data_IF_071536051167
#
_entry.id   IF_071536051167
#
_cell.length_a   1.000
_cell.length_b   1.000
_cell.length_c   1.000
_cell.angle_alpha   90.00
_cell.angle_beta   90.00
_cell.angle_gamma   90.00
#
_symmetry.space_group_name_H-M   'P 1'
#
loop_
_entity.id
_entity.type
_entity.pdbx_description
1 polymer ?
#
# COMPACT_ATOMS: atom_id res chain seq x y z
N UNK A 1 14.01 6.54 5.10
CA UNK A 1 13.50 6.76 3.78
C UNK A 1 12.03 7.36 4.09
N UNK A 2 12.07 8.38 3.52
CA UNK A 2 10.19 8.75 3.29
C UNK A 2 10.12 8.62 1.78
N UNK A 3 8.82 7.53 1.90
CA UNK A 3 8.28 7.60 0.73
C UNK A 3 7.42 8.36 -0.15
N UNK A 4 7.28 9.45 -1.03
CA UNK A 4 6.39 10.20 -1.13
C UNK A 4 4.92 9.59 -2.55
N UNK A 5 3.85 10.57 -2.20
CA UNK A 5 3.16 9.64 -2.99
C UNK A 5 3.41 9.73 -4.78
N UNK A 6 3.98 11.19 -5.34
CA UNK A 6 4.39 10.96 -6.26
C UNK A 6 5.34 10.08 -7.09
N UNK A 7 5.89 9.17 -6.02
CA UNK A 7 6.81 8.55 -6.87
C UNK A 7 6.25 7.16 -7.30
N UNK A 8 5.08 7.09 -6.19
CA UNK A 8 4.06 5.98 -6.45
C UNK A 8 3.65 5.68 -8.25
N UNK A 9 3.80 4.39 -8.44
CA UNK A 9 3.30 4.39 -10.11
C UNK A 9 1.44 4.37 -9.76
N UNK A 10 0.93 4.41 -10.91
CA UNK A 10 -0.62 4.54 -11.00
C UNK A 10 -0.73 2.98 -10.09
N UNK A 11 -0.69 1.77 -10.55
CA UNK A 11 -0.78 0.77 -10.21
C UNK A 11 -0.59 0.66 -8.52
N UNK A 12 0.59 1.13 -8.08
CA UNK A 12 0.75 1.46 -6.82
C UNK A 12 -0.24 2.23 -6.00
N UNK A 13 -0.50 2.97 -6.73
CA UNK A 13 -1.70 4.03 -6.12
C UNK A 13 -2.62 4.20 -5.63
N UNK A 14 -3.44 2.99 -6.99
CA UNK A 14 -4.62 2.25 -6.51
C UNK A 14 -4.54 1.06 -5.76
N UNK A 15 -3.73 0.28 -5.44
CA UNK A 15 -3.22 -0.49 -4.79
C UNK A 15 -3.50 -0.06 -3.31
N UNK A 16 -3.28 1.00 -3.11
CA UNK A 16 -2.51 1.18 -1.86
C UNK A 16 -4.04 2.07 -0.93
N UNK A 17 -4.91 2.26 -1.94
CA UNK A 17 -6.81 2.65 -2.08
C UNK A 17 -7.29 1.04 -2.10
N UNK A 18 -7.02 0.36 -2.35
CA UNK A 18 -7.74 -1.18 -2.49
C UNK A 18 -7.61 -1.71 -0.76
N UNK A 19 -6.32 -1.74 -0.59
CA UNK A 19 -5.98 -1.80 0.80
C UNK A 19 -6.29 -0.75 1.91
N UNK A 20 -6.41 0.49 1.69
CA UNK A 20 -7.25 1.46 2.61
C UNK A 20 -8.56 0.82 2.87
N UNK A 21 -9.41 0.55 1.80
CA UNK A 21 -10.94 0.00 1.91
C UNK A 21 -11.16 -1.72 1.68
N UNK A 22 -10.19 -2.49 2.44
CA UNK A 22 -10.43 -3.87 2.44
C UNK A 22 -10.50 -4.74 0.61
N UNK A 23 -9.89 -4.38 0.21
CA UNK A 23 -9.93 -5.15 -1.21
C UNK A 23 -9.06 -5.10 -1.53
N UNK A 24 -8.01 -6.18 -0.47
CA UNK A 24 -6.59 -6.55 -0.66
C UNK A 24 -6.57 -7.40 -2.26
N UNK A 25 -7.93 -7.99 -2.29
CA UNK A 25 -8.13 -9.32 -3.10
C UNK A 25 -7.65 -8.87 -5.18
N UNK A 26 -8.25 -7.19 -4.69
CA UNK A 26 -8.32 -6.97 -6.30
C UNK A 26 -6.24 -6.27 -6.42
N UNK A 27 -5.72 -6.59 -5.38
CA UNK A 27 -4.31 -6.13 -5.81
C UNK A 27 -3.29 -7.08 -6.30
N UNK A 28 -2.45 -6.99 -7.05
CA UNK A 28 -1.85 -7.80 -7.78
C UNK A 28 -0.05 -8.10 -6.47
N UNK A 29 -0.32 -9.55 -6.60
CA UNK A 29 1.05 -10.07 -5.56
C UNK A 29 2.19 -9.37 -5.92
N UNK A 30 2.37 -8.71 -7.17
CA UNK A 30 4.02 -8.01 -7.36
C UNK A 30 3.34 -6.84 -6.49
N UNK A 31 2.41 -6.18 -7.26
CA UNK A 31 2.30 -4.60 -6.37
C UNK A 31 2.39 -4.69 -5.04
N UNK A 32 1.58 -5.89 -4.18
CA UNK A 32 1.68 -5.92 -3.11
C UNK A 32 3.16 -6.10 -2.41
N UNK A 33 3.61 -6.93 -3.03
CA UNK A 33 5.01 -7.15 -2.83
C UNK A 33 5.96 -5.66 -2.70
N UNK A 34 5.58 -4.69 -3.58
CA UNK A 34 6.62 -3.51 -3.82
C UNK A 34 6.21 -2.60 -2.55
N UNK A 35 5.14 -2.61 -2.58
CA UNK A 35 4.10 -1.86 -1.26
C UNK A 35 4.93 -2.12 0.05
N UNK A 36 5.04 -2.94 0.12
CA UNK A 36 5.62 -4.01 1.65
C UNK A 36 6.93 -3.58 1.64
N UNK A 37 7.68 -3.66 0.23
CA UNK A 37 9.08 -3.55 0.41
C UNK A 37 9.15 -1.96 1.17
N UNK A 38 8.38 -0.94 0.50
CA UNK A 38 8.46 0.34 1.03
C UNK A 38 7.72 0.88 2.75
N UNK A 39 6.93 -0.23 2.89
CA UNK A 39 6.67 -0.23 3.88
C UNK A 39 5.11 0.63 4.07
N UNK A 40 4.76 0.66 3.26
CA UNK A 40 2.81 0.92 3.00
C UNK A 40 2.71 -0.15 3.55
N UNK A 41 2.83 -1.40 3.10
CA UNK A 41 1.62 -2.30 3.96
C UNK A 41 2.68 -3.09 4.06
N UNK A 42 1.86 -3.86 5.80
CA UNK A 42 1.98 -5.13 6.50
C UNK A 42 1.07 -6.15 6.60
N UNK A 43 1.92 -7.55 7.35
CA UNK A 43 1.66 -8.58 7.33
C UNK A 43 0.85 -8.98 8.42
N UNK A 44 -0.29 -9.56 8.70
CA UNK A 44 -0.82 -9.15 9.82
C UNK A 44 -0.97 -10.84 10.51
N UNK A 45 -0.76 -11.28 9.53
CA UNK A 45 -1.08 -12.77 10.14
C UNK A 45 -2.18 -13.99 9.23
N UNK A 46 -3.02 -13.05 8.93
CA UNK A 46 -3.70 -13.36 8.36
C UNK A 46 -3.83 -12.44 6.45
N UNK A 47 -3.07 -11.71 6.57
CA UNK A 47 -3.18 -11.22 5.23
C UNK A 47 -2.25 -9.63 5.06
N UNK A 48 -2.20 -9.41 4.18
CA UNK A 48 -1.67 -7.85 4.01
C UNK A 48 -2.55 -7.08 4.10
N UNK A 49 -2.34 -5.92 4.95
CA UNK A 49 -3.41 -4.34 5.33
C UNK A 49 -2.31 -3.29 5.02
N UNK A 50 -2.69 -2.39 5.17
CA UNK A 50 -2.04 -1.53 4.93
C UNK A 50 -1.46 -0.81 6.28
N UNK A 51 -0.02 -0.41 6.04
CA UNK A 51 0.26 0.06 7.13
C UNK A 51 0.08 1.88 7.50
N UNK A 52 0.96 1.93 8.80
CA UNK A 52 0.12 3.43 9.41
C UNK A 52 1.13 4.68 8.45
N UNK A 53 2.28 4.11 7.95
CA UNK A 53 2.84 4.59 6.73
C UNK A 53 2.01 5.07 5.66
N UNK A 54 1.64 4.07 4.99
CA UNK A 54 0.87 3.82 4.24
C UNK A 54 -0.45 4.79 3.94
N UNK A 55 -0.89 4.72 5.17
CA UNK A 55 -2.21 5.08 5.65
C UNK A 55 -2.01 6.66 5.31
N UNK A 56 -1.13 7.87 6.24
CA UNK A 56 -0.44 8.73 6.27
C UNK A 56 -0.56 9.17 4.98
N UNK A 57 0.23 8.32 4.52
CA UNK A 57 0.73 8.79 2.80
C UNK A 57 -0.70 8.85 2.27
N UNK A 58 -1.89 8.13 1.83
CA UNK A 58 -2.61 7.84 1.63
C UNK A 58 -3.32 9.05 1.84
N UNK A 59 -3.86 9.42 2.96
CA UNK A 59 -4.40 10.73 3.45
C UNK A 59 -3.66 11.81 3.32
N UNK A 60 -2.51 12.15 3.41
CA UNK A 60 -1.99 13.62 3.28
C UNK A 60 -1.56 14.24 1.56
N UNK A 61 -1.42 12.93 0.36
CA UNK A 61 -0.70 13.54 -0.58
C UNK A 61 -1.08 14.79 -1.25
#
# INVERSE_FOLDING_TARGET
MNVEWNVLTSNQKEALRHFSIGQRHQVRRETEEQLRNLGLTEHDGVGAKISKIGLHLLLSH
#
